data_IF_036892858785
#
_entry.id   IF_036892858785
#
_cell.length_a   1.000
_cell.length_b   1.000
_cell.length_c   1.000
_cell.angle_alpha   90.00
_cell.angle_beta   90.00
_cell.angle_gamma   90.00
#
_symmetry.space_group_name_H-M   'P 1'
#
loop_
_entity.id
_entity.type
_entity.pdbx_description
1 polymer ?
#
# COMPACT_ATOMS: atom_id res chain seq x y z
N UNK A 1 3.90 -9.16 43.88
CA UNK A 1 3.09 -9.38 42.72
C UNK A 1 2.58 -8.73 41.88
N UNK A 2 3.33 -8.27 40.30
CA UNK A 2 2.70 -7.15 39.75
C UNK A 2 2.95 -7.66 38.63
N UNK A 3 1.52 -8.23 38.17
CA UNK A 3 1.14 -9.26 36.95
C UNK A 3 1.43 -8.41 35.76
N UNK A 4 2.14 -8.71 34.64
CA UNK A 4 2.66 -8.42 33.57
C UNK A 4 1.14 -8.89 32.64
N UNK A 5 0.85 -7.77 32.28
CA UNK A 5 -0.50 -7.97 31.40
C UNK A 5 0.14 -7.90 29.77
N UNK A 6 0.89 -8.86 29.52
CA UNK A 6 0.87 -9.63 28.13
C UNK A 6 -0.16 -9.59 27.42
N UNK A 7 -0.70 -8.59 26.99
CA UNK A 7 -1.96 -8.65 25.68
C UNK A 7 -1.22 -9.44 24.66
N UNK A 8 -1.05 -11.07 24.16
CA UNK A 8 -1.03 -11.46 23.60
C UNK A 8 -2.18 -11.31 22.22
N UNK A 9 -1.81 -10.35 21.48
CA UNK A 9 -2.25 -10.45 20.32
C UNK A 9 -2.30 -11.38 19.41
N UNK A 10 -4.17 -11.86 19.23
CA UNK A 10 -4.02 -13.52 18.32
C UNK A 10 -3.83 -13.40 17.01
N UNK A 11 -3.51 -14.70 16.42
CA UNK A 11 -3.60 -14.86 14.95
C UNK A 11 -4.44 -14.33 13.69
N UNK A 12 -5.19 -13.15 13.75
CA UNK A 12 -6.61 -12.99 13.13
C UNK A 12 -6.43 -11.99 12.25
N UNK A 13 -4.92 -11.53 11.96
CA UNK A 13 -4.58 -10.19 11.12
C UNK A 13 -4.18 -10.93 9.75
N UNK A 14 -3.47 -11.88 9.60
CA UNK A 14 -3.16 -12.97 8.42
C UNK A 14 -4.00 -13.10 7.64
N UNK A 15 -4.92 -13.34 7.79
CA UNK A 15 -6.44 -14.22 6.94
C UNK A 15 -7.12 -12.69 6.10
N UNK A 16 -6.82 -11.89 6.35
CA UNK A 16 -7.66 -10.75 5.45
C UNK A 16 -6.90 -9.93 4.51
N UNK A 17 -5.50 -10.07 4.41
CA UNK A 17 -4.55 -9.49 3.19
C UNK A 17 -4.44 -10.21 1.78
N UNK A 18 -4.79 -11.46 2.15
CA UNK A 18 -4.88 -12.45 0.54
C UNK A 18 -6.00 -12.27 -0.20
N UNK A 19 -6.95 -11.42 0.52
CA UNK A 19 -8.29 -11.35 -0.28
C UNK A 19 -8.26 -10.00 -1.04
N UNK A 20 -7.32 -9.18 -0.18
CA UNK A 20 -7.59 -7.45 -0.72
C UNK A 20 -6.77 -7.40 -1.90
N UNK A 21 -7.35 -6.38 -3.37
CA UNK A 21 -6.69 -6.10 -4.36
C UNK A 21 -5.49 -5.10 -3.96
N UNK A 22 -4.56 -5.36 -4.19
CA UNK A 22 -3.50 -4.36 -4.31
C UNK A 22 -4.00 -3.23 -5.03
N UNK A 23 -3.56 -1.87 -3.87
CA UNK A 23 -3.86 -0.40 -4.41
C UNK A 23 -3.51 0.17 -5.25
N UNK A 24 -2.27 -0.86 -5.90
CA UNK A 24 -1.09 0.02 -7.25
C UNK A 24 -1.53 -0.80 -8.68
N UNK A 25 -1.87 -1.99 -8.28
CA UNK A 25 -2.01 -3.17 -9.53
C UNK A 25 -3.34 -3.75 -9.79
N UNK A 26 -4.28 -3.62 -8.78
CA UNK A 26 -5.35 -3.76 -8.78
C UNK A 26 -5.80 -5.88 -9.25
N UNK A 27 -4.65 -6.23 -8.65
CA UNK A 27 -4.29 -7.72 -8.85
C UNK A 27 -4.58 -8.30 -7.21
N UNK A 28 -4.73 -9.77 -7.08
CA UNK A 28 -4.82 -9.70 -5.57
C UNK A 28 -3.74 -9.92 -4.85
N UNK A 29 -3.52 -9.72 -3.57
CA UNK A 29 -2.20 -9.68 -2.57
C UNK A 29 -1.47 -10.62 -2.77
N UNK A 30 -2.22 -11.92 -2.94
CA UNK A 30 -1.51 -13.48 -2.75
C UNK A 30 -0.61 -13.10 -4.14
N UNK A 31 -0.78 -12.25 -4.75
CA UNK A 31 0.17 -12.52 -6.35
C UNK A 31 1.69 -11.72 -6.10
N UNK A 32 1.35 -10.98 -4.49
CA UNK A 32 2.83 -10.21 -4.48
C UNK A 32 4.01 -11.17 -3.67
N UNK A 33 4.77 -10.28 -3.36
CA UNK A 33 6.17 -11.10 -2.92
C UNK A 33 5.92 -9.95 -1.39
N UNK A 34 5.87 -10.36 -0.50
CA UNK A 34 6.02 -9.57 0.66
C UNK A 34 7.42 -9.90 1.70
N UNK A 35 8.28 -8.90 1.68
CA UNK A 35 9.73 -9.39 2.19
C UNK A 35 9.51 -8.68 3.55
N UNK A 36 9.59 -9.66 4.77
CA UNK A 36 9.66 -9.73 5.91
C UNK A 36 11.29 -9.43 6.64
N UNK A 37 12.42 -9.77 5.62
CA UNK A 37 13.53 -9.29 5.99
C UNK A 37 14.52 -8.52 6.74
N UNK A 38 13.70 -7.59 6.60
CA UNK A 38 14.15 -6.49 7.62
C UNK A 38 12.83 -6.00 8.57
N UNK A 39 13.22 -4.99 9.24
CA UNK A 39 12.06 -4.50 10.37
C UNK A 39 11.19 -3.58 9.37
N UNK A 40 11.48 -3.18 8.86
CA UNK A 40 10.55 -2.88 7.32
C UNK A 40 9.69 -3.92 6.53
N UNK A 41 8.59 -4.26 6.79
CA UNK A 41 7.74 -4.85 5.82
C UNK A 41 7.65 -3.90 4.33
N UNK A 42 8.30 -4.73 3.52
CA UNK A 42 8.28 -4.37 1.83
C UNK A 42 6.86 -5.23 1.27
N UNK A 43 5.95 -4.97 0.11
CA UNK A 43 6.01 -5.13 -0.39
C UNK A 43 5.84 -4.97 -1.86
N UNK A 44 6.50 -6.29 -3.10
CA UNK A 44 7.03 -5.82 -4.51
C UNK A 44 5.93 -6.08 -5.34
N UNK A 45 5.33 -5.29 -6.24
CA UNK A 45 4.79 -5.55 -7.00
C UNK A 45 4.73 -6.36 -8.13
N UNK A 46 4.21 -6.95 -8.68
CA UNK A 46 4.60 -8.17 -9.77
C UNK A 46 4.48 -7.42 -11.04
N UNK A 47 3.57 -6.25 -11.09
CA UNK A 47 3.28 -5.57 -12.20
C UNK A 47 4.53 -4.57 -12.84
N UNK A 48 5.31 -4.51 -13.51
CA UNK A 48 5.64 -3.10 -14.63
C UNK A 48 4.92 -1.90 -14.26
N UNK A 49 5.01 -1.04 -13.56
CA UNK A 49 4.39 0.00 -13.52
C UNK A 49 5.06 1.23 -14.39
N UNK A 50 3.91 1.48 -15.55
CA UNK A 50 4.32 2.35 -16.76
C UNK A 50 4.73 4.09 -16.11
N UNK A 51 5.86 4.05 -15.60
CA UNK A 51 6.48 4.95 -14.95
C UNK A 51 5.26 6.05 -14.03
N UNK A 52 5.75 6.51 -12.93
CA UNK A 52 5.37 7.43 -11.88
C UNK A 52 4.37 6.48 -11.25
N UNK A 53 5.02 6.60 -9.77
CA UNK A 53 4.15 6.34 -8.90
C UNK A 53 2.94 6.90 -8.04
N UNK A 54 2.83 8.46 -8.37
CA UNK A 54 2.37 9.07 -8.40
C UNK A 54 1.34 9.41 -9.02
N UNK A 55 -0.13 9.17 -8.75
CA UNK A 55 -1.60 8.99 -9.57
C UNK A 55 -1.40 10.24 -10.58
N UNK A 56 -0.76 11.66 -9.83
CA UNK A 56 -1.18 12.67 -10.56
C UNK A 56 0.39 13.52 -11.04
N UNK A 57 0.62 11.96 -11.35
CA UNK A 57 2.43 12.53 -11.69
C UNK A 57 2.18 13.01 -13.15
N UNK A 58 1.23 12.75 -13.81
CA UNK A 58 1.32 13.69 -15.64
C UNK A 58 0.19 14.42 -15.48
N UNK A 59 -0.59 14.57 -14.24
CA UNK A 59 -1.28 15.65 -14.15
C UNK A 59 -0.79 17.33 -14.14
N UNK A 60 -1.39 17.86 -15.18
CA UNK A 60 -1.09 18.90 -14.80
C UNK A 60 -1.16 20.13 -13.47
N UNK A 61 0.24 20.83 -13.18
CA UNK A 61 0.39 20.88 -12.19
C UNK A 61 0.46 23.00 -11.69
N UNK A 62 -0.31 23.53 -11.05
CA UNK A 62 0.08 25.17 -11.01
C UNK A 62 1.72 25.48 -10.80
N UNK A 63 1.50 26.62 -10.70
CA UNK A 63 3.37 27.41 -10.30
C UNK A 63 3.75 26.82 -9.07
N UNK A 64 2.82 26.48 -7.88
CA UNK A 64 3.37 25.94 -6.64
C UNK A 64 3.62 24.53 -6.98
N UNK A 65 3.26 23.74 -8.01
CA UNK A 65 3.40 22.34 -7.74
C UNK A 65 2.25 21.83 -7.67
N UNK A 66 0.91 22.19 -7.42
CA UNK A 66 -0.30 21.07 -6.82
C UNK A 66 -1.20 21.20 -8.29
N UNK A 67 -1.28 19.98 -8.03
CA UNK A 67 -2.40 19.20 -8.77
C UNK A 67 -3.47 20.32 -9.41
N UNK A 68 -3.78 20.40 -10.99
CA UNK A 68 -5.32 21.22 -11.31
C UNK A 68 -6.27 20.22 -11.26
N UNK A 69 -7.15 20.37 -10.28
CA UNK A 69 -8.76 19.37 -10.57
C UNK A 69 -8.95 20.41 -11.64
N UNK A 70 -9.53 19.95 -12.90
CA UNK A 70 -10.65 20.77 -13.95
C UNK A 70 -12.00 20.10 -13.06
N UNK A 71 -12.77 20.73 -12.19
CA UNK A 71 -13.88 20.99 -11.91
C UNK A 71 -14.97 20.05 -13.25
N UNK A 72 -15.31 19.27 -13.37
CA UNK A 72 -15.80 18.91 -14.88
C UNK A 72 -17.83 19.75 -14.34
N UNK A 73 -18.36 20.49 -14.73
CA UNK A 73 -19.46 21.04 -14.71
C UNK A 73 -20.01 20.50 -16.11
#
# INVERSE_FOLDING_TARGET
MIQDKNTSRGPAERATTDSQACPICGHAMREHTIDHSTRNTVVDCPVPHPGAWDRDAFEPVNEYGMVIHRTHT
#
